data_IF_246167851733
#
_entry.id   IF_246167851733
#
_cell.length_a   1.000
_cell.length_b   1.000
_cell.length_c   1.000
_cell.angle_alpha   90.00
_cell.angle_beta   90.00
_cell.angle_gamma   90.00
#
_symmetry.space_group_name_H-M   'P 1'
#
loop_
_entity.id
_entity.type
_entity.pdbx_description
1 polymer ?
#
# COMPACT_ATOMS: atom_id res chain seq x y z
N UNK A 1 8.42 18.74 7.70
CA UNK A 1 8.60 16.87 6.26
C UNK A 1 7.83 17.55 5.67
N UNK A 2 8.50 17.02 4.63
CA UNK A 2 7.93 17.44 3.03
C UNK A 2 7.05 16.17 2.90
N UNK A 3 5.56 16.66 2.45
CA UNK A 3 4.42 15.91 1.99
C UNK A 3 5.16 15.38 0.56
N UNK A 4 4.96 13.52 0.38
CA UNK A 4 5.03 12.68 -0.38
C UNK A 4 3.74 12.69 -0.92
N UNK A 5 3.52 13.34 -1.93
CA UNK A 5 1.64 13.00 -2.59
C UNK A 5 1.97 11.63 -2.85
N UNK A 6 2.48 10.96 -2.84
CA UNK A 6 2.35 9.56 -3.70
C UNK A 6 1.79 8.78 -2.68
N UNK A 7 1.93 9.33 -1.19
CA UNK A 7 1.83 8.27 -0.36
C UNK A 7 0.34 8.69 0.26
N UNK A 8 -0.41 9.75 -0.08
CA UNK A 8 -1.77 9.89 0.18
C UNK A 8 -2.72 9.21 -1.20
N UNK A 9 -3.12 7.95 -0.56
CA UNK A 9 -3.43 7.36 -1.28
C UNK A 9 -4.71 6.81 -0.66
N UNK A 10 -5.75 6.06 -0.96
CA UNK A 10 -7.20 5.50 -0.62
C UNK A 10 -6.65 4.82 0.67
N UNK A 11 -7.71 5.42 1.14
CA UNK A 11 -7.93 4.40 2.75
C UNK A 11 -7.99 3.02 2.56
N UNK A 12 -8.70 2.38 1.38
CA UNK A 12 -9.16 1.16 1.26
C UNK A 12 -8.34 0.66 0.84
N UNK A 13 -7.07 1.23 -0.02
CA UNK A 13 -5.98 0.25 -0.70
C UNK A 13 -4.75 0.08 0.31
N UNK A 14 -4.97 1.16 1.97
CA UNK A 14 -4.03 0.52 2.80
C UNK A 14 -5.10 -0.78 3.85
N UNK A 15 -6.48 -0.74 3.27
CA UNK A 15 -6.89 -1.68 4.42
C UNK A 15 -6.90 -3.08 3.57
N UNK A 16 -6.74 -2.91 2.06
CA UNK A 16 -7.44 -4.66 1.59
C UNK A 16 -5.69 -4.75 1.70
N UNK A 17 -4.54 -3.86 1.67
CA UNK A 17 -2.97 -4.12 1.47
C UNK A 17 -3.11 -4.63 2.52
N UNK A 18 -2.99 -4.27 4.04
CA UNK A 18 -2.25 -4.76 5.16
C UNK A 18 -3.03 -6.19 6.01
N UNK A 19 -4.66 -6.06 4.89
CA UNK A 19 -5.31 -7.20 5.46
C UNK A 19 -4.74 -8.72 4.61
N UNK A 20 -4.27 -8.73 3.83
CA UNK A 20 -3.57 -9.44 2.49
C UNK A 20 -2.71 -10.54 2.78
N UNK A 21 -3.48 -11.80 4.12
CA UNK A 21 -2.38 -12.37 4.53
C UNK A 21 -2.06 -13.41 3.50
N UNK A 22 -1.18 -13.89 3.48
CA UNK A 22 -0.34 -15.01 2.40
C UNK A 22 -1.26 -15.94 2.53
N UNK A 23 -1.61 -16.95 1.54
CA UNK A 23 -2.49 -18.39 1.46
C UNK A 23 -3.69 -18.14 1.72
N UNK A 24 -4.19 -16.90 2.35
CA UNK A 24 -5.47 -16.21 3.03
C UNK A 24 -6.54 -15.58 1.46
N UNK A 25 -5.54 -14.55 0.90
CA UNK A 25 -6.49 -13.43 0.21
C UNK A 25 -4.78 -13.33 -0.65
N UNK A 26 -5.37 -12.56 -2.06
CA UNK A 26 -4.58 -12.42 -2.55
C UNK A 26 -3.66 -10.56 -2.34
N UNK A 27 -2.07 -10.39 -3.03
CA UNK A 27 -1.83 -9.27 -2.79
C UNK A 27 -2.61 -8.55 -3.75
N UNK A 28 -2.27 -6.74 -2.94
CA UNK A 28 -3.22 -5.81 -3.63
C UNK A 28 -2.11 -5.08 -4.16
N UNK A 29 -3.09 -4.74 -5.53
CA UNK A 29 -1.78 -3.41 -6.79
C UNK A 29 -2.56 -2.61 -6.98
N UNK A 30 -2.25 -1.37 -6.80
CA UNK A 30 -2.81 -0.10 -7.23
C UNK A 30 -1.89 0.69 -7.88
N UNK A 31 -1.61 1.40 -8.17
CA UNK A 31 -1.33 3.03 -8.85
C UNK A 31 -1.29 4.25 -8.21
N UNK A 32 -0.47 5.34 -8.21
CA UNK A 32 -0.89 6.73 -7.98
C UNK A 32 0.33 7.77 -8.54
N UNK A 33 0.17 8.67 -8.69
CA UNK A 33 1.20 9.98 -9.21
C UNK A 33 1.50 10.49 -8.33
N UNK A 34 3.10 10.91 -8.56
CA UNK A 34 3.94 11.53 -7.81
C UNK A 34 3.60 12.91 -8.00
N UNK A 35 4.20 14.02 -7.01
CA UNK A 35 4.02 15.50 -7.40
C UNK A 35 4.55 16.02 -8.73
N UNK A 36 5.28 15.16 -9.48
CA UNK A 36 6.50 15.13 -10.10
C UNK A 36 5.13 14.62 -11.70
N UNK A 37 3.98 14.10 -11.58
CA UNK A 37 3.16 13.31 -12.17
C UNK A 37 3.58 11.74 -12.44
N UNK A 38 4.80 11.37 -12.04
CA UNK A 38 5.78 10.16 -12.60
C UNK A 38 4.31 9.15 -11.71
N UNK A 39 4.24 7.84 -12.04
CA UNK A 39 3.52 6.76 -11.67
C UNK A 39 4.14 6.00 -10.49
N UNK A 40 4.03 5.85 -9.46
CA UNK A 40 4.18 4.77 -8.78
C UNK A 40 3.25 4.08 -8.55
N UNK A 41 3.50 2.87 -8.16
CA UNK A 41 3.16 1.40 -8.13
C UNK A 41 3.17 0.77 -6.36
N UNK A 42 2.31 0.48 -6.41
CA UNK A 42 2.04 -0.18 -4.95
C UNK A 42 1.73 -1.79 -5.33
N UNK A 43 2.66 -2.77 -4.77
CA UNK A 43 2.26 -4.07 -4.14
C UNK A 43 2.65 -3.83 -3.19
N UNK A 44 0.65 -4.49 -1.92
CA UNK A 44 1.01 -4.38 -0.61
C UNK A 44 0.51 -6.10 -0.35
N UNK A 45 1.37 -6.46 0.85
CA UNK A 45 0.59 -8.05 1.73
C UNK A 45 0.81 -7.73 2.85
N UNK A 46 0.05 -8.75 3.53
CA UNK A 46 -0.49 -8.15 5.14
C UNK A 46 0.53 -7.82 5.88
N UNK A 47 0.07 -7.09 6.37
CA UNK A 47 1.21 -6.06 7.85
C UNK A 47 1.92 -7.08 8.61
N UNK A 48 1.20 -8.25 9.22
CA UNK A 48 1.48 -9.18 10.15
C UNK A 48 3.31 -9.49 9.16
N UNK A 49 2.75 -9.70 7.91
CA UNK A 49 4.12 -9.96 7.35
C UNK A 49 5.34 -9.60 7.30
N UNK A 50 5.34 -8.14 7.43
CA UNK A 50 6.08 -6.82 8.26
C UNK A 50 6.35 -7.01 9.82
N UNK A 51 5.46 -7.00 9.79
CA UNK A 51 5.57 -6.91 11.94
C UNK A 51 4.35 -7.26 12.24
N UNK A 52 3.85 -8.48 13.39
CA UNK A 52 2.40 -8.82 13.59
C UNK A 52 2.68 -8.07 15.14
N UNK A 53 3.61 -7.41 15.42
CA UNK A 53 3.43 -6.05 16.63
C UNK A 53 3.95 -4.90 16.41
N UNK A 54 3.38 -4.20 15.96
CA UNK A 54 3.58 -2.93 15.32
C UNK A 54 4.30 -2.01 16.46
#
# INVERSE_FOLDING_TARGET
VKNDVSKDVLLSDICIGTSAAPTYLPAHFFETKDSNGNIKSYNLADGGVAANNP
#
